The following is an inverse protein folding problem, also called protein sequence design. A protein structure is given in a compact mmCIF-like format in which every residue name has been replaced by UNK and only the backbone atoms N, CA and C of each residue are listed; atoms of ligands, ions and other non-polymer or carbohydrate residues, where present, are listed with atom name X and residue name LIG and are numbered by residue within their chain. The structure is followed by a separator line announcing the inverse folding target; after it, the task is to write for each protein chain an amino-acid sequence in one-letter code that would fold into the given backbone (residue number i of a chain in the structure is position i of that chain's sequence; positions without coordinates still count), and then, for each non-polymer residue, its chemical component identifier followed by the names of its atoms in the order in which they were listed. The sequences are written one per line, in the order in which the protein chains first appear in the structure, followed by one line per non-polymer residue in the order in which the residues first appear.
data_IF_452644868971
#
_entry.id   IF_452644868971
#
_cell.length_a   1.000
_cell.length_b   1.000
_cell.length_c   1.000
_cell.angle_alpha   90.00
_cell.angle_beta   90.00
_cell.angle_gamma   90.00
#
_symmetry.space_group_name_H-M   'P 1'
#
loop_
_entity.id
_entity.type
_entity.pdbx_description
1 polymer ?
#
# COMPACT_ATOMS: atom_id res chain seq x y z
N UNK A 1 -6.57 -7.54 -40.66
CA UNK A 1 -7.54 -8.12 -39.63
C UNK A 1 -7.87 -6.89 -38.81
N UNK A 2 -8.92 -7.09 -37.94
CA UNK A 2 -9.61 -6.78 -37.34
C UNK A 2 -9.09 -6.94 -35.55
N UNK A 3 -8.61 -6.88 -35.00
CA UNK A 3 -8.47 -7.65 -33.34
C UNK A 3 -9.47 -7.79 -33.08
N UNK A 4 -9.88 -9.02 -32.36
CA UNK A 4 -11.38 -9.29 -32.06
C UNK A 4 -11.70 -8.44 -30.38
N UNK A 5 -12.33 -8.09 -29.65
CA UNK A 5 -13.05 -7.45 -28.66
C UNK A 5 -13.27 -8.80 -27.60
N UNK A 6 -12.39 -8.15 -26.57
CA UNK A 6 -13.08 -8.92 -25.43
C UNK A 6 -13.41 -7.91 -24.47
N UNK A 7 -14.74 -9.06 -23.25
CA UNK A 7 -14.94 -8.16 -22.90
C UNK A 7 -14.41 -8.46 -20.79
N UNK A 8 -13.93 -7.02 -20.33
CA UNK A 8 -13.49 -7.58 -18.83
C UNK A 8 -14.19 -7.34 -17.77
N UNK A 9 -14.93 -8.01 -17.17
CA UNK A 9 -16.09 -7.50 -16.04
C UNK A 9 -15.53 -7.55 -14.85
N UNK A 10 -15.50 -6.66 -14.40
CA UNK A 10 -14.80 -6.45 -12.24
C UNK A 10 -15.88 -5.54 -11.55
N UNK A 11 -15.69 -6.01 -10.28
CA UNK A 11 -16.64 -5.47 -9.99
C UNK A 11 -18.16 -6.24 -9.08
N UNK A 12 -18.67 -6.12 -8.06
CA UNK A 12 -19.85 -6.58 -7.92
C UNK A 12 -21.21 -5.60 -7.87
N UNK A 13 -21.89 -6.39 -7.69
CA UNK A 13 -23.28 -5.27 -7.43
C UNK A 13 -23.59 -4.35 -8.07
N UNK A 14 -23.77 -3.37 -7.46
CA UNK A 14 -23.97 -2.03 -8.32
C UNK A 14 -22.56 -1.31 -8.34
N UNK A 15 -21.08 -1.87 -7.92
CA UNK A 15 -20.28 -1.48 -8.66
C UNK A 15 -19.47 -2.56 -10.29
N UNK A 16 -20.31 -3.12 -10.57
CA UNK A 16 -20.27 -4.31 -11.72
C UNK A 16 -19.91 -3.16 -12.69
N UNK A 17 -18.65 -2.94 -13.43
CA UNK A 17 -18.30 -2.67 -14.71
C UNK A 17 -17.88 -3.51 -15.67
N UNK A 18 -17.90 -2.88 -16.98
CA UNK A 18 -17.41 -3.84 -17.97
C UNK A 18 -16.62 -3.23 -19.04
N UNK A 19 -15.52 -3.15 -19.38
CA UNK A 19 -14.71 -2.77 -20.11
C UNK A 19 -14.75 -3.61 -21.10
N UNK A 20 -15.08 -3.14 -22.54
CA UNK A 20 -14.47 -4.09 -23.96
C UNK A 20 -13.22 -3.34 -24.32
N UNK A 21 -12.33 -4.19 -24.62
CA UNK A 21 -10.67 -3.87 -25.04
C UNK A 21 -10.53 -4.82 -26.20
N UNK A 22 -9.88 -4.52 -26.59
CA UNK A 22 -9.00 -5.39 -28.01
C UNK A 22 -7.78 -6.34 -27.66
N UNK A 23 -8.64 -7.50 -28.16
CA UNK A 23 -7.51 -8.17 -27.37
C UNK A 23 -6.37 -8.20 -27.73
N UNK A 24 -5.54 -7.84 -28.50
CA UNK A 24 -4.21 -7.53 -29.18
C UNK A 24 -3.29 -6.51 -28.51
N UNK A 25 -4.41 -5.75 -27.32
CA UNK A 25 -3.65 -4.85 -26.21
C UNK A 25 -3.86 -5.74 -24.92
N UNK A 26 -5.12 -6.86 -24.69
CA UNK A 26 -5.34 -7.01 -23.43
C UNK A 26 -3.87 -8.58 -23.29
N UNK A 27 -3.64 -9.13 -24.43
CA UNK A 27 -2.33 -10.14 -24.55
C UNK A 27 -0.96 -9.77 -24.27
N UNK A 28 -1.12 -8.28 -24.18
CA UNK A 28 0.28 -7.51 -23.36
C UNK A 28 0.40 -7.94 -22.22
N UNK A 29 -0.44 -7.78 -20.91
CA UNK A 29 -0.77 -8.69 -19.91
C UNK A 29 -0.46 -9.74 -20.09
N UNK A 30 0.70 -10.94 -19.50
CA UNK A 30 0.95 -12.08 -19.29
C UNK A 30 -0.43 -12.56 -18.56
N UNK A 31 -0.68 -12.28 -17.73
CA UNK A 31 -1.96 -13.05 -17.05
C UNK A 31 -3.50 -12.98 -17.83
N UNK A 32 -3.99 -12.00 -18.69
CA UNK A 32 -4.90 -11.81 -19.46
C UNK A 32 -4.54 -12.72 -20.37
N UNK A 33 -3.03 -12.79 -20.99
CA UNK A 33 -2.74 -13.35 -22.25
C UNK A 33 -3.24 -15.16 -22.08
N UNK A 34 -2.79 -15.32 -20.70
CA UNK A 34 -2.99 -16.57 -20.04
C UNK A 34 -5.07 -17.47 -20.21
N UNK A 35 -5.68 -16.55 -20.08
CA UNK A 35 -7.10 -16.16 -19.84
C UNK A 35 -7.74 -16.82 -21.21
N UNK A 36 -6.87 -15.43 -22.19
CA UNK A 36 -7.50 -15.80 -23.27
C UNK A 36 -6.81 -16.87 -24.03
N UNK A 37 -5.80 -17.31 -24.05
CA UNK A 37 -6.06 -19.10 -24.49
C UNK A 37 -6.93 -19.83 -24.17
N UNK A 38 -7.24 -19.83 -23.22
CA UNK A 38 -8.24 -20.80 -22.58
C UNK A 38 -9.77 -20.90 -23.26
N UNK A 39 -10.31 -19.50 -23.88
CA UNK A 39 -11.36 -19.55 -24.30
C UNK A 39 -11.75 -20.52 -25.46
N UNK A 40 -12.71 -21.25 -25.51
CA UNK A 40 -13.18 -22.57 -26.35
C UNK A 40 -13.66 -21.22 -27.84
N UNK A 41 -13.56 -21.76 -28.84
CA UNK A 41 -13.85 -21.67 -29.96
C UNK A 41 -15.36 -21.54 -30.47
N UNK A 42 -15.75 -20.26 -30.29
CA UNK A 42 -17.37 -20.00 -30.95
C UNK A 42 -18.21 -19.15 -29.22
N UNK A 43 -17.14 -19.57 -28.35
CA UNK A 43 -17.91 -19.25 -26.81
C UNK A 43 -17.78 -17.58 -26.55
N UNK A 44 -18.13 -16.95 -25.53
CA UNK A 44 -18.05 -15.83 -25.19
C UNK A 44 -16.76 -15.64 -24.63
N UNK A 45 -16.15 -14.35 -25.10
CA UNK A 45 -14.60 -13.70 -24.79
C UNK A 45 -14.71 -12.92 -23.57
N UNK A 46 -15.07 -13.50 -22.73
CA UNK A 46 -15.13 -12.42 -21.48
C UNK A 46 -13.91 -13.40 -20.40
N UNK A 47 -13.48 -11.86 -19.60
CA UNK A 47 -12.52 -12.49 -18.50
C UNK A 47 -13.31 -11.99 -17.10
N UNK A 48 -13.36 -12.40 -16.42
CA UNK A 48 -14.35 -12.30 -15.19
C UNK A 48 -13.16 -11.64 -13.73
N UNK A 49 -12.97 -10.46 -13.00
CA UNK A 49 -12.34 -10.13 -12.12
C UNK A 49 -13.79 -9.28 -11.13
N UNK A 50 -14.44 -9.94 -10.39
CA UNK A 50 -15.31 -9.00 -9.81
C UNK A 50 -14.81 -8.78 -8.25
N UNK A 51 -13.55 -9.07 -7.82
CA UNK A 51 -12.97 -8.84 -6.41
C UNK A 51 -12.15 -7.26 -7.13
N UNK A 52 -11.89 -7.22 -8.21
CA UNK A 52 -11.25 -5.86 -8.62
C UNK A 52 -12.01 -4.40 -8.69
N UNK A 53 -11.73 -3.66 -7.79
CA UNK A 53 -11.64 -2.38 -7.97
C UNK A 53 -11.78 -1.78 -9.64
N UNK A 54 -13.49 -0.92 -9.79
CA UNK A 54 -13.77 -0.93 -11.57
C UNK A 54 -12.04 0.14 -12.03
N UNK A 55 -12.24 1.80 -11.30
CA UNK A 55 -11.28 2.29 -11.57
C UNK A 55 -9.63 2.06 -11.74
N UNK A 56 -9.25 0.99 -10.90
CA UNK A 56 -7.90 0.27 -11.11
C UNK A 56 -7.90 -0.29 -11.98
N UNK A 57 -8.88 -1.05 -12.49
CA UNK A 57 -9.08 -1.60 -13.77
C UNK A 57 -8.86 -0.82 -15.09
N UNK A 58 -10.20 0.20 -14.97
CA UNK A 58 -9.92 0.88 -16.26
C UNK A 58 -8.18 1.67 -16.61
N UNK A 59 -7.72 1.75 -15.29
CA UNK A 59 -6.43 2.93 -15.46
C UNK A 59 -5.59 1.54 -16.04
N UNK A 60 -5.25 0.06 -15.35
CA UNK A 60 -4.71 -0.40 -15.87
C UNK A 60 -4.88 -0.91 -17.62
N UNK A 61 -6.23 -1.14 -18.29
CA UNK A 61 -6.07 -0.83 -19.54
C UNK A 61 -5.66 -0.11 -20.06
N UNK A 62 -6.17 1.14 -19.66
CA UNK A 62 -5.49 2.46 -20.10
C UNK A 62 -3.94 2.73 -20.31
N UNK A 63 -2.95 1.80 -19.49
CA UNK A 63 -1.63 2.09 -19.47
C UNK A 63 -1.51 0.62 -20.53
N UNK A 64 -2.05 -0.19 -20.88
CA UNK A 64 -1.64 -1.34 -21.87
C UNK A 64 -1.86 -0.63 -23.20
N UNK A 65 -2.78 0.48 -23.69
CA UNK A 65 -3.11 1.31 -24.79
C UNK A 65 -1.57 2.47 -24.92
N UNK A 66 -1.22 2.98 -23.68
CA UNK A 66 -0.48 4.14 -23.72
C UNK A 66 0.52 4.30 -23.08
N UNK A 67 0.90 2.85 -22.10
CA UNK A 67 2.27 3.26 -21.52
C UNK A 67 2.06 4.36 -20.25
N UNK A 68 0.66 5.27 -19.84
CA UNK A 68 0.50 5.90 -18.65
C UNK A 68 -1.16 5.44 -18.59
N UNK A 69 -1.09 6.09 -17.00
CA UNK A 69 -2.39 6.25 -16.63
C UNK A 69 -2.71 7.39 -15.90
N UNK A 70 -4.25 8.15 -15.58
CA UNK A 70 -4.61 9.51 -15.02
C UNK A 70 -4.49 9.49 -13.89
N UNK A 71 -3.71 9.93 -12.78
CA UNK A 71 -2.95 11.51 -13.23
C UNK A 71 -2.10 11.43 -14.00
N UNK A 72 -1.36 12.12 -15.08
CA UNK A 72 0.19 11.59 -15.85
C UNK A 72 1.23 12.12 -14.71
N UNK A 73 1.94 11.91 -15.61
CA UNK A 73 3.76 12.35 -15.10
C UNK A 73 3.36 13.90 -15.89
N UNK A 74 3.83 15.20 -15.41
CA UNK A 74 3.78 16.41 -16.70
C UNK A 74 4.86 16.50 -17.61
N UNK A 75 6.01 15.54 -17.07
CA UNK A 75 6.82 15.21 -18.01
C UNK A 75 7.96 14.06 -17.72
N UNK A 76 8.39 13.86 -19.09
CA UNK A 76 9.74 12.51 -18.69
C UNK A 76 10.47 12.70 -17.17
N UNK A 77 11.15 13.70 -16.39
CA UNK A 77 11.48 14.24 -15.59
C UNK A 77 11.50 13.47 -14.60
N UNK A 78 12.88 13.02 -13.89
CA UNK A 78 12.25 12.22 -12.52
C UNK A 78 11.41 12.47 -11.32
N UNK A 79 11.23 13.99 -11.17
CA UNK A 79 11.04 14.34 -9.89
C UNK A 79 9.60 15.48 -10.93
N UNK A 80 9.25 14.83 -12.03
CA UNK A 80 8.23 15.35 -12.83
C UNK A 80 6.52 15.46 -11.67
N UNK A 81 5.99 16.51 -11.73
CA UNK A 81 4.90 16.21 -11.00
C UNK A 81 4.14 15.86 -11.62
N UNK A 82 2.73 15.27 -10.95
CA UNK A 82 1.46 14.29 -11.45
C UNK A 82 0.21 16.08 -11.91
N UNK A 83 -0.17 15.49 -12.90
CA UNK A 83 -1.14 16.46 -13.63
C UNK A 83 -2.34 16.29 -12.23
N UNK A 84 -2.99 17.30 -12.26
CA UNK A 84 -3.99 17.87 -11.28
C UNK A 84 -5.40 16.93 -11.33
N UNK A 85 -5.77 16.17 -10.47
CA UNK A 85 -6.96 15.54 -10.26
C UNK A 85 -8.29 16.50 -10.03
N UNK A 86 -9.07 16.70 -10.59
CA UNK A 86 -10.11 18.00 -10.16
C UNK A 86 -10.91 17.34 -9.46
N UNK A 87 -11.09 15.57 -8.96
CA UNK A 87 -11.93 14.69 -8.13
C UNK A 87 -10.99 14.60 -6.92
N UNK A 88 -9.51 15.18 -6.81
CA UNK A 88 -9.29 15.25 -5.33
C UNK A 88 -9.42 16.03 -4.77
N UNK A 89 -10.14 16.17 -3.45
CA UNK A 89 -10.25 17.07 -2.42
C UNK A 89 -8.82 17.81 -2.17
N UNK A 90 -8.76 19.11 -1.27
CA UNK A 90 -7.61 19.61 -0.89
C UNK A 90 -8.26 20.32 0.27
N UNK A 91 -7.85 20.08 1.60
CA UNK A 91 -6.71 18.74 1.99
C UNK A 91 -7.79 17.35 2.10
N UNK A 92 -6.54 16.32 1.20
CA UNK A 92 -6.98 15.01 1.44
C UNK A 92 -6.86 14.35 2.71
N UNK A 93 -7.73 14.39 3.12
CA UNK A 93 -8.00 13.34 4.32
C UNK A 93 -8.54 12.16 4.13
N UNK A 94 -8.67 11.22 3.30
CA UNK A 94 -9.38 9.74 3.02
C UNK A 94 -8.47 9.36 2.30
N UNK A 95 -7.52 10.31 1.94
CA UNK A 95 -6.08 9.72 1.09
C UNK A 95 -6.74 9.02 -0.10
N UNK A 96 -7.81 9.74 -0.88
CA UNK A 96 -8.40 9.11 -2.72
C UNK A 96 -7.13 9.07 -3.74
N UNK A 97 -6.25 10.28 -3.13
CA UNK A 97 -4.90 10.36 -4.52
C UNK A 97 -4.01 8.91 -4.08
N UNK A 98 -3.42 8.30 -2.56
CA UNK A 98 -2.97 7.59 -2.62
C UNK A 98 -3.04 6.13 -3.38
N UNK A 99 -5.00 5.85 -2.62
CA UNK A 99 -5.45 4.80 -2.97
C UNK A 99 -5.74 4.73 -4.01
N UNK A 100 -5.76 5.37 -5.09
CA UNK A 100 -5.71 5.44 -6.74
C UNK A 100 -4.58 4.49 -6.92
N UNK A 101 -3.62 5.02 -6.70
CA UNK A 101 -2.21 4.42 -7.01
C UNK A 101 -2.22 3.16 -6.45
N UNK A 102 -2.43 3.21 -5.20
CA UNK A 102 -1.98 1.75 -4.20
C UNK A 102 -3.31 0.81 -4.91
N UNK A 103 -3.97 0.65 -4.85
CA UNK A 103 -4.92 -0.12 -5.69
C UNK A 103 -4.87 -0.94 -7.19
N UNK A 104 -3.64 0.58 -7.80
CA UNK A 104 -3.07 0.20 -9.18
C UNK A 104 -1.79 -0.80 -9.20
N UNK A 105 -1.25 -0.57 -7.92
CA UNK A 105 0.34 -1.50 -7.53
C UNK A 105 -0.09 -2.27 -7.76
N UNK A 106 -1.01 -2.84 -6.53
CA UNK A 106 -1.80 -4.20 -5.80
C UNK A 106 -2.41 -4.91 -7.17
N UNK A 107 -2.97 -4.32 -8.05
CA UNK A 107 -3.52 -4.63 -9.20
C UNK A 107 -2.52 -5.26 -10.48
N UNK A 108 -1.43 -4.10 -10.64
CA UNK A 108 -0.41 -4.52 -11.49
C UNK A 108 0.53 -6.03 -11.03
N UNK A 109 0.68 -6.18 -9.93
CA UNK A 109 1.62 -7.55 -9.16
C UNK A 109 0.55 -8.69 -9.47
N UNK A 110 -0.83 -8.39 -9.75
CA UNK A 110 -1.44 -9.73 -9.63
C UNK A 110 -1.62 -9.78 -11.37
N UNK A 111 -1.47 -8.81 -11.89
CA UNK A 111 -1.53 -8.73 -13.14
C UNK A 111 -0.06 -9.09 -14.14
N UNK A 112 0.84 -9.03 -13.32
CA UNK A 112 2.01 -9.29 -13.86
C UNK A 112 2.61 -8.27 -14.56
N UNK A 113 2.21 -7.40 -13.67
CA UNK A 113 2.59 -5.75 -14.85
C UNK A 113 3.56 -4.84 -14.51
N UNK A 114 5.20 -5.54 -14.33
CA UNK A 114 6.18 -5.12 -12.85
C UNK A 114 6.47 -3.82 -13.73
N UNK A 115 6.19 -3.03 -14.99
CA UNK A 115 6.68 -1.46 -15.27
C UNK A 115 5.40 -0.72 -15.12
N UNK A 116 4.28 -1.88 -14.81
CA UNK A 116 2.78 -0.54 -14.01
C UNK A 116 2.85 -0.47 -13.04
N UNK A 117 3.23 -1.31 -12.14
CA UNK A 117 3.69 -1.51 -10.80
C UNK A 117 5.02 -0.42 -10.32
N UNK A 118 5.81 -0.49 -11.10
CA UNK A 118 6.78 0.25 -11.00
C UNK A 118 6.63 2.15 -11.57
N UNK A 119 5.55 1.82 -12.11
CA UNK A 119 5.17 3.58 -12.37
C UNK A 119 4.27 3.69 -10.90
N UNK A 120 3.25 3.04 -10.64
CA UNK A 120 2.45 3.09 -9.34
C UNK A 120 2.71 3.55 -8.15
N UNK A 121 4.21 2.48 -7.85
CA UNK A 121 4.97 3.08 -6.78
C UNK A 121 5.90 4.71 -6.87
N UNK A 122 6.32 4.86 -8.50
CA UNK A 122 6.33 6.23 -8.68
C UNK A 122 5.85 6.97 -8.05
N UNK A 123 4.49 7.13 -8.56
CA UNK A 123 3.02 8.06 -8.21
C UNK A 123 2.63 8.39 -6.94
N UNK A 124 2.48 7.11 -5.84
CA UNK A 124 2.66 6.81 -4.86
C UNK A 124 3.17 8.03 -4.29
N UNK A 125 4.87 7.97 -4.13
CA UNK A 125 5.92 8.81 -4.34
C UNK A 125 5.46 10.63 -4.31
N UNK A 126 4.81 10.59 -5.27
CA UNK A 126 4.64 12.74 -5.85
C UNK A 126 3.15 12.95 -5.50
N UNK A 127 2.45 11.90 -4.49
CA UNK A 127 0.78 12.32 -4.35
C UNK A 127 1.01 12.92 -2.83
N UNK A 128 1.00 14.07 -3.02
CA UNK A 128 0.43 14.75 -1.65
C UNK A 128 -0.09 14.20 -1.06
N UNK A 129 -0.39 14.07 0.83
CA UNK A 129 -1.15 13.67 1.73
C UNK A 129 -1.09 14.17 2.71
N UNK A 130 -2.41 13.87 4.07
CA UNK A 130 -2.34 14.53 4.86
C UNK A 130 -2.17 13.13 5.86
N UNK A 131 -1.94 13.83 7.33
CA UNK A 131 -1.63 12.11 8.52
C UNK A 131 -3.24 11.18 8.25
N UNK A 132 -3.96 11.68 8.31
CA UNK A 132 -5.23 10.89 7.74
C UNK A 132 -5.66 9.98 6.32
N UNK A 133 -5.19 10.59 5.61
CA UNK A 133 -5.02 10.01 4.11
C UNK A 133 -4.10 8.85 3.93
N UNK A 134 -2.87 9.19 4.62
CA UNK A 134 -1.81 8.39 4.90
C UNK A 134 -2.45 7.31 5.60
N UNK A 135 -3.15 7.31 6.66
CA UNK A 135 -3.57 5.77 7.83
C UNK A 135 -4.71 5.47 6.93
N UNK A 136 -5.30 5.98 5.60
CA UNK A 136 -5.97 5.51 4.62
C UNK A 136 -5.22 4.89 4.17
N UNK A 137 -4.05 4.70 3.54
CA UNK A 137 -3.50 4.01 2.68
C UNK A 137 -2.70 3.25 3.17
N UNK A 138 -2.09 3.64 4.61
CA UNK A 138 -1.06 2.17 5.38
C UNK A 138 -2.23 1.06 5.73
N UNK A 139 -3.47 1.17 5.84
CA UNK A 139 -4.73 0.52 6.04
C UNK A 139 -4.75 -0.82 4.34
N UNK A 140 -4.96 0.37 3.75
CA UNK A 140 -5.23 0.02 2.35
C UNK A 140 -4.03 -1.12 2.28
N UNK A 141 -2.34 -0.68 2.34
CA UNK A 141 -1.31 -1.61 2.07
C UNK A 141 -1.23 -2.77 3.05
N UNK A 142 -1.37 -2.70 3.97
CA UNK A 142 -1.63 -3.76 4.82
C UNK A 142 -2.38 -4.90 4.86
N UNK A 143 -3.74 -4.37 4.36
CA UNK A 143 -4.90 -5.63 4.02
C UNK A 143 -4.57 -5.86 2.88
N UNK A 144 -4.14 -5.35 1.24
CA UNK A 144 -4.28 -5.68 0.15
C UNK A 144 -3.02 -6.23 -0.15
N UNK A 145 -2.03 -5.89 0.17
CA UNK A 145 -0.40 -5.99 -0.66
C UNK A 145 -0.14 -7.69 -0.10
N UNK A 146 1.23 -7.99 -0.71
CA UNK A 146 1.56 -9.57 0.13
C UNK A 146 2.45 -8.50 1.37
N UNK A 147 2.36 -10.00 2.37
CA UNK A 147 3.46 -9.65 3.77
C UNK A 147 4.56 -9.16 3.30
N UNK A 148 5.47 -9.51 2.20
CA UNK A 148 6.85 -9.46 1.69
C UNK A 148 6.79 -8.32 1.01
N UNK A 149 5.79 -7.98 0.37
CA UNK A 149 6.32 -6.19 -0.05
C UNK A 149 7.15 -5.30 0.33
N UNK A 150 8.36 -5.64 0.61
CA UNK A 150 8.93 -4.50 1.59
C UNK A 150 8.96 -2.94 0.46
N UNK A 151 8.86 -3.00 -0.76
CA UNK A 151 8.68 -1.69 -1.43
C UNK A 151 7.48 -0.55 -1.21
N UNK A 152 6.72 -1.17 -1.07
CA UNK A 152 5.24 -0.57 -0.34
C UNK A 152 5.12 -0.74 0.61
N UNK A 153 5.35 -1.49 1.42
CA UNK A 153 5.49 -1.73 3.12
C UNK A 153 6.74 -1.02 3.85
N UNK A 154 7.82 -0.96 3.18
CA UNK A 154 8.76 -0.06 4.62
C UNK A 154 8.68 1.65 4.22
N UNK A 155 8.51 2.15 3.18
CA UNK A 155 8.19 3.80 3.12
C UNK A 155 6.66 3.73 3.84
N UNK A 156 5.73 3.20 4.33
CA UNK A 156 4.86 3.30 5.05
C UNK A 156 5.16 3.18 6.54
N UNK A 157 5.94 2.63 7.13
CA UNK A 157 6.32 2.22 8.26
C UNK A 157 7.25 3.53 8.48
N UNK A 158 8.03 4.01 7.61
CA UNK A 158 9.21 4.84 7.84
C UNK A 158 8.57 6.37 8.22
N UNK A 159 7.46 6.35 7.28
CA UNK A 159 6.64 7.87 7.16
C UNK A 159 6.39 7.57 8.96
N UNK A 160 5.60 6.69 9.55
CA UNK A 160 5.29 6.89 10.81
C UNK A 160 6.55 6.70 12.02
N UNK A 161 7.50 5.61 11.46
CA UNK A 161 8.58 6.20 12.75
C UNK A 161 9.47 7.33 12.75
N UNK A 162 9.46 8.08 11.71
CA UNK A 162 9.60 9.23 11.12
C UNK A 162 8.73 10.55 12.16
N UNK A 163 7.48 10.22 12.20
CA UNK A 163 6.52 11.44 12.63
C UNK A 163 5.92 10.88 13.88
N UNK A 164 6.15 10.30 14.74
CA UNK A 164 5.46 9.38 16.00
C UNK A 164 5.18 10.87 16.58
N UNK A 165 5.33 12.05 16.76
CA UNK A 165 4.58 13.45 17.26
C UNK A 165 3.58 13.61 16.76
N UNK A 166 2.52 13.51 15.05
CA UNK A 166 1.43 14.33 14.81
C UNK A 166 0.77 13.31 15.04
N UNK A 167 1.19 12.11 14.96
CA UNK A 167 0.86 10.42 15.38
C UNK A 167 -0.83 10.93 16.86
N UNK A 168 0.26 11.59 17.90
CA UNK A 168 -0.38 11.56 19.01
C UNK A 168 -1.65 12.73 19.62
N UNK A 169 -1.52 13.37 18.35
CA UNK A 169 -2.51 14.86 18.18
C UNK A 169 -3.57 15.06 17.31
N UNK A 170 -3.15 14.47 16.25
CA UNK A 170 -3.92 14.88 14.78
C UNK A 170 -4.83 13.40 14.50
N UNK A 171 -4.12 11.92 15.13
CA UNK A 171 -4.96 11.21 13.88
C UNK A 171 -4.84 9.73 14.76
N UNK A 172 -4.87 9.96 16.75
CA UNK A 172 -4.71 8.97 17.80
C UNK A 172 -5.65 7.89 17.82
N UNK A 173 -7.20 7.97 17.18
CA UNK A 173 -8.12 7.05 17.12
C UNK A 173 -7.85 6.27 16.13
N UNK A 174 -7.64 7.37 14.56
CA UNK A 174 -7.26 6.55 13.40
C UNK A 174 -6.06 5.13 13.41
N UNK A 175 -5.16 5.71 14.32
CA UNK A 175 -3.94 5.14 14.44
C UNK A 175 -3.99 4.07 15.32
N UNK A 176 -4.68 4.58 16.24
CA UNK A 176 -5.11 3.09 17.40
C UNK A 176 -5.98 2.06 16.67
N UNK A 177 -6.94 2.51 15.96
CA UNK A 177 -7.47 1.39 15.40
C UNK A 177 -6.80 0.53 14.04
N UNK A 178 -6.05 1.08 13.49
CA UNK A 178 -5.05 0.85 12.78
C UNK A 178 -4.07 -0.21 12.92
N UNK A 179 -3.67 0.33 14.53
CA UNK A 179 -2.30 -1.02 15.39
C UNK A 179 -3.10 -1.95 15.56
N UNK A 180 -4.56 -2.03 16.16
CA UNK A 180 -5.49 -3.17 16.07
C UNK A 180 -5.84 -4.15 15.57
N UNK A 181 -6.41 -3.97 14.13
CA UNK A 181 -6.66 -4.02 13.06
C UNK A 181 -5.40 -5.03 12.51
N UNK A 182 -4.45 -4.42 12.17
CA UNK A 182 -3.20 -5.04 11.70
C UNK A 182 -1.62 -4.61 12.51
N UNK A 183 -1.75 -5.64 13.50
CA UNK A 183 -0.51 -5.63 14.83
C UNK A 183 0.72 -5.75 13.33
N UNK A 184 0.82 -6.12 12.44
CA UNK A 184 2.20 -5.93 11.84
C UNK A 184 2.73 -4.74 11.28
N UNK A 185 1.80 -3.54 11.03
CA UNK A 185 2.45 -2.40 11.00
C UNK A 185 2.72 -1.68 12.40
N UNK A 186 2.18 -1.98 13.52
CA UNK A 186 2.74 -1.61 14.56
C UNK A 186 4.08 -2.30 15.16
N UNK A 187 4.28 -3.27 14.72
CA UNK A 187 5.61 -3.96 14.41
C UNK A 187 6.90 -3.58 13.63
N UNK A 188 6.38 -3.20 12.27
CA UNK A 188 7.04 -2.65 11.26
C UNK A 188 7.89 -1.36 12.14
N UNK A 189 6.51 -0.31 12.55
CA UNK A 189 6.83 0.99 12.93
C UNK A 189 7.75 0.75 14.08
N UNK A 190 7.52 0.20 15.19
CA UNK A 190 8.09 0.08 15.90
C UNK A 190 9.90 -0.53 15.87
N UNK A 191 9.93 -1.42 14.94
CA UNK A 191 11.36 -1.82 13.92
C UNK A 191 12.14 -0.63 13.70
N UNK A 192 11.55 -0.19 13.39
CA UNK A 192 12.12 1.19 12.67
C UNK A 192 12.80 2.12 13.42
N UNK A 193 11.61 2.60 15.14
CA UNK A 193 12.17 3.20 15.49
C UNK A 193 13.29 2.78 16.32
N UNK A 194 13.14 2.13 16.71
CA UNK A 194 14.16 1.06 17.59
C UNK A 194 16.01 1.29 16.73
N UNK A 195 15.87 0.80 15.30
CA UNK A 195 16.81 1.03 14.75
C UNK A 195 17.56 1.89 14.62
N UNK A 196 16.41 3.35 14.64
CA UNK A 196 16.91 4.16 14.58
C UNK A 196 17.50 5.05 15.68
N UNK A 197 17.39 4.39 16.97
CA UNK A 197 17.55 4.95 18.30
C UNK A 197 19.04 4.24 18.57
N UNK A 198 19.11 3.04 17.95
CA UNK A 198 20.38 2.22 18.22
C UNK A 198 21.46 2.97 16.72
N UNK A 199 21.22 3.68 15.76
CA UNK A 199 21.89 4.26 15.06
C UNK A 199 21.91 5.78 15.93
N UNK A 200 21.28 6.19 15.95
CA UNK A 200 21.18 7.45 17.00
C UNK A 200 22.62 7.42 18.19
N UNK A 201 21.85 6.81 18.92
CA UNK A 201 23.16 6.10 19.99
C UNK A 201 24.87 6.01 19.39
N UNK A 202 24.82 4.82 18.43
CA UNK A 202 26.21 4.78 17.95
C UNK A 202 27.13 5.52 16.87
N UNK A 203 26.10 7.50 16.85
CA UNK A 203 27.07 8.25 16.26
C UNK A 203 27.23 9.16 17.35
N UNK A 204 26.35 8.64 18.71
CA UNK A 204 27.16 9.74 19.81
C UNK A 204 28.02 9.32 20.94
N UNK A 205 28.75 8.24 19.92
CA UNK A 205 29.76 7.15 21.25
C UNK A 205 30.83 7.43 21.37
N UNK A 206 31.81 8.22 20.63
CA UNK A 206 33.07 8.50 20.60
C UNK A 206 33.15 10.01 21.34
N UNK A 207 32.60 10.00 22.92
CA UNK A 207 32.40 11.32 23.61
C UNK A 207 32.57 10.39 24.66
N UNK A 208 32.92 9.69 25.41
CA UNK A 208 33.17 9.98 26.82
C UNK A 208 31.58 10.19 27.57
N UNK A 209 31.26 8.70 28.15
CA UNK A 209 31.13 8.49 29.55
C UNK A 209 30.71 7.19 30.22
N UNK A 210 31.79 6.62 31.13
CA UNK A 210 31.81 5.59 32.21
C UNK A 210 30.45 5.41 32.57
N UNK A 211 29.95 3.85 32.17
CA UNK A 211 29.55 3.45 33.26
C UNK A 211 27.95 4.15 33.62
N UNK A 212 26.76 3.20 33.27
CA UNK A 212 25.68 2.76 34.54
C UNK A 212 24.36 1.70 33.52
N UNK A 213 24.06 0.53 33.09
CA UNK A 213 23.00 -0.01 32.49
C UNK A 213 22.33 -0.32 33.80
N UNK A 214 20.74 0.08 33.76
CA UNK A 214 19.95 -0.50 34.41
C UNK A 214 20.01 -1.85 34.59
N UNK A 215 20.29 -2.44 35.71
CA UNK A 215 19.72 -4.22 35.67
C UNK A 215 18.57 -4.36 35.90
N UNK A 216 17.56 -5.70 35.22
CA UNK A 216 16.92 -5.86 35.22
C UNK A 216 16.67 -7.04 35.79
N UNK A 217 16.19 -6.86 37.59
CA UNK A 217 14.83 -7.56 38.58
C UNK A 217 15.35 -8.91 38.44
N UNK A 218 15.10 -9.09 39.78
CA UNK A 218 13.66 -9.95 39.83
C UNK A 218 13.03 -9.92 41.66
N UNK A 219 11.93 -9.68 41.57
CA UNK A 219 10.89 -10.23 42.51
C UNK A 219 10.22 -10.23 43.42
N UNK A 220 9.44 -9.52 43.54
CA UNK A 220 7.95 -9.67 44.27
C UNK A 220 7.98 -9.75 45.66
N UNK A 221 8.09 -9.60 46.92
CA UNK A 221 8.19 -10.32 48.31
C UNK A 221 6.35 -10.12 48.77
N UNK A 222 5.77 -11.42 48.25
CA UNK A 222 4.47 -11.12 48.33
C UNK A 222 4.28 -12.30 50.15
N UNK A 223 4.36 -11.46 51.01
CA UNK A 223 4.23 -12.43 52.37
C UNK A 223 3.24 -13.00 52.50
N UNK A 224 3.03 -14.73 52.43
CA UNK A 224 2.03 -14.96 52.86
C UNK A 224 2.03 -16.08 54.47
N UNK A 225 1.55 -14.93 54.61
CA UNK A 225 1.16 -15.55 56.31
C UNK A 225 0.91 -17.49 56.10
N UNK A 226 1.72 -18.31 56.99
CA UNK A 226 1.59 -19.18 57.22
C UNK A 226 0.31 -19.46 59.02
N UNK A 227 -0.98 -19.99 58.74
CA UNK A 227 -1.50 -20.47 59.65
C UNK A 227 -0.83 -21.78 59.92
N UNK A 228 -0.71 -22.19 61.10
CA UNK A 228 -0.94 -23.57 61.66
C UNK A 228 -0.77 -23.56 63.17
N UNK A 229 -1.72 -24.15 63.95
CA UNK A 229 -2.05 -24.71 64.96
C UNK A 229 -0.19 -25.60 65.97
N UNK A 230 -0.34 -25.67 67.35
CA UNK A 230 -0.37 -26.56 67.87
C UNK A 230 -1.14 -25.23 69.34
#
# INVERSE_FOLDING_TARGET
MKSPIIEIVVGSGAERTTYSAHEAVLVKCPAFATEVEQFAPGGPRQIIMSDVDADAMGSAIEYLYTGEYFPKKTSSGRDAPLEKDPRQPAPDNDGLGLLVHARIYTLADRLQLPSLKSLAHSKIHRTASTAKGELAYARYVYKESNPEDNTIRKPVAAFWATRSFSLRHEAEPEFRAMCLEFPQFSYDVLQLVLDNQEKGKGRGGDGESSHRGPAVVPGSSRKRARVSQV
#
